data_IF_109032091282
#
_entry.id   IF_109032091282
#
_cell.length_a   1.000
_cell.length_b   1.000
_cell.length_c   1.000
_cell.angle_alpha   90.00
_cell.angle_beta   90.00
_cell.angle_gamma   90.00
#
_symmetry.space_group_name_H-M   'P 1'
#
loop_
_entity.id
_entity.type
_entity.pdbx_description
1 polymer ?
#
# COMPACT_ATOMS: atom_id res chain seq x y z
N UNK A 1 -34.99 -14.69 11.14
CA UNK A 1 -34.52 -13.19 11.78
C UNK A 1 -32.84 -13.26 11.65
N UNK A 2 -31.97 -11.93 11.29
CA UNK A 2 -30.79 -12.10 11.03
C UNK A 2 -30.37 -12.20 12.51
N UNK A 3 -29.20 -12.88 12.20
CA UNK A 3 -28.25 -13.61 13.42
C UNK A 3 -27.79 -11.93 14.48
N UNK A 4 -28.03 -11.87 15.71
CA UNK A 4 -27.62 -11.05 16.59
C UNK A 4 -25.82 -10.93 16.20
N UNK A 5 -25.14 -10.04 15.90
CA UNK A 5 -23.37 -9.70 15.89
C UNK A 5 -23.35 -9.48 17.51
N UNK A 6 -22.63 -10.50 18.09
CA UNK A 6 -21.89 -10.20 19.42
C UNK A 6 -20.49 -10.03 19.47
N UNK A 7 -20.03 -10.85 18.81
CA UNK A 7 -18.46 -10.28 18.67
C UNK A 7 -18.22 -10.37 17.40
N UNK A 8 -17.34 -9.35 17.25
CA UNK A 8 -16.39 -9.18 15.85
C UNK A 8 -15.27 -9.29 15.75
N UNK A 9 -14.41 -10.16 14.69
CA UNK A 9 -12.84 -9.98 14.22
C UNK A 9 -12.52 -8.58 13.73
N UNK A 10 -11.44 -8.38 13.99
CA UNK A 10 -10.42 -7.29 13.16
C UNK A 10 -8.89 -8.00 12.46
N UNK A 11 -8.45 -7.58 11.60
CA UNK A 11 -7.71 -8.33 10.79
C UNK A 11 -7.27 -7.10 10.20
N UNK A 12 -5.94 -7.20 9.89
CA UNK A 12 -5.16 -6.67 8.70
C UNK A 12 -4.13 -7.82 8.12
N UNK A 13 -4.47 -7.44 6.60
CA UNK A 13 -3.70 -8.37 5.32
C UNK A 13 -2.77 -7.78 4.25
N UNK A 14 -2.25 -8.46 3.36
CA UNK A 14 -1.39 -7.56 2.80
C UNK A 14 -0.46 -6.72 3.12
N UNK A 15 0.13 -5.75 2.08
CA UNK A 15 1.12 -4.98 2.55
C UNK A 15 0.53 -4.27 4.26
N UNK A 16 1.69 -3.32 4.38
CA UNK A 16 0.75 -2.68 5.52
C UNK A 16 0.75 -1.12 4.60
N UNK A 17 -0.14 -0.39 5.47
CA UNK A 17 -0.47 0.96 4.96
C UNK A 17 -0.43 1.87 6.26
N UNK A 18 -0.21 3.32 5.91
CA UNK A 18 -0.10 4.12 7.00
C UNK A 18 -1.22 4.40 7.28
N UNK A 19 -1.63 4.33 9.08
CA UNK A 19 -2.79 4.80 8.87
C UNK A 19 -3.82 3.50 9.38
N UNK A 20 -3.35 2.01 9.11
CA UNK A 20 -4.15 0.73 9.41
C UNK A 20 -3.84 0.94 11.12
N UNK A 21 -3.18 1.38 12.34
CA UNK A 21 -3.45 1.46 13.23
C UNK A 21 -4.70 2.10 13.33
N UNK A 22 -5.00 3.30 13.29
CA UNK A 22 -5.91 4.11 13.03
C UNK A 22 -7.29 3.51 12.68
N UNK A 23 -7.37 2.69 12.13
CA UNK A 23 -8.57 1.83 11.61
C UNK A 23 -8.82 1.04 12.46
N UNK A 24 -7.61 -0.27 12.56
CA UNK A 24 -8.04 -0.73 13.74
C UNK A 24 -8.79 -0.02 15.36
N UNK A 25 -7.60 0.64 15.43
CA UNK A 25 -8.11 1.69 16.75
C UNK A 25 -9.88 1.69 16.73
N UNK A 26 -10.21 2.51 15.29
CA UNK A 26 -11.47 3.13 15.18
C UNK A 26 -12.65 1.90 15.53
N UNK A 27 -12.11 0.73 14.30
CA UNK A 27 -12.96 -0.38 15.09
C UNK A 27 -13.17 -1.08 15.90
N UNK A 28 -12.10 -0.98 17.29
CA UNK A 28 -12.33 -1.94 18.18
C UNK A 28 -12.76 -0.70 19.32
N UNK A 29 -12.67 0.57 19.28
CA UNK A 29 -13.38 1.27 20.29
C UNK A 29 -15.00 1.28 19.69
N UNK A 30 -15.17 1.56 18.55
CA UNK A 30 -16.60 1.53 18.16
C UNK A 30 -17.62 0.67 18.77
N UNK A 31 -16.72 -0.79 18.16
CA UNK A 31 -17.59 -2.40 18.58
C UNK A 31 -18.04 -2.02 20.27
N UNK A 32 -16.45 -1.81 21.35
CA UNK A 32 -16.84 -1.97 22.43
C UNK A 32 -17.38 -1.00 23.23
N UNK A 33 -18.09 0.05 22.40
CA UNK A 33 -18.81 1.30 22.41
C UNK A 33 -19.81 0.49 22.39
N UNK A 34 -20.23 0.07 21.36
CA UNK A 34 -21.69 -0.95 20.85
C UNK A 34 -22.04 -2.28 21.95
N UNK A 35 -20.96 -2.22 22.91
CA UNK A 35 -21.18 -3.80 23.88
C UNK A 35 -21.07 -4.81 23.08
N UNK A 36 -19.94 -4.78 22.03
CA UNK A 36 -19.56 -5.68 21.32
C UNK A 36 -17.93 -6.35 21.55
N UNK A 37 -17.77 -7.49 22.12
CA UNK A 37 -16.57 -8.35 21.87
C UNK A 37 -16.07 -7.94 20.91
N UNK A 38 -14.79 -7.98 21.10
CA UNK A 38 -14.05 -7.91 19.80
C UNK A 38 -12.50 -8.89 20.01
N UNK A 39 -12.10 -9.48 19.30
CA UNK A 39 -10.78 -10.59 18.62
C UNK A 39 -10.18 -9.53 17.79
N UNK A 40 -8.79 -9.47 18.06
CA UNK A 40 -7.97 -9.00 16.89
C UNK A 40 -6.88 -10.44 16.37
N UNK A 41 -6.95 -10.29 15.19
CA UNK A 41 -6.82 -11.94 14.33
C UNK A 41 -5.21 -10.95 14.01
N UNK A 42 -3.89 -11.58 14.56
CA UNK A 42 -2.69 -11.49 14.13
C UNK A 42 -2.16 -12.06 12.50
N UNK A 43 -1.41 -11.48 12.32
CA UNK A 43 -0.77 -12.04 11.02
C UNK A 43 -2.16 -12.27 9.77
N UNK A 44 -3.11 -11.67 9.79
CA UNK A 44 -3.85 -11.03 9.11
C UNK A 44 -4.73 -13.13 8.71
N UNK A 45 -4.94 -13.66 7.47
CA UNK A 45 -5.74 -14.43 7.18
C UNK A 45 -4.50 -15.94 7.56
N UNK A 46 -2.84 -15.50 7.35
CA UNK A 46 -2.28 -16.54 8.31
C UNK A 46 -2.03 -17.00 9.87
N UNK A 47 -2.64 -15.83 10.60
CA UNK A 47 -2.96 -15.80 11.95
C UNK A 47 -4.22 -16.54 12.22
N UNK A 48 -4.98 -16.71 11.35
CA UNK A 48 -6.71 -16.75 11.67
C UNK A 48 -6.57 -18.58 11.34
N UNK A 49 -5.99 -19.14 10.42
CA UNK A 49 -5.68 -20.27 10.41
C UNK A 49 -4.58 -20.89 11.06
N UNK A 50 -3.91 -20.17 11.86
CA UNK A 50 -2.79 -21.09 12.74
C UNK A 50 -3.63 -20.59 14.21
N UNK A 51 -4.81 -19.93 14.49
CA UNK A 51 -5.46 -19.31 15.37
C UNK A 51 -4.81 -18.38 16.72
N UNK A 52 -4.45 -17.61 15.64
CA UNK A 52 -3.53 -16.54 16.59
C UNK A 52 -4.51 -15.43 16.70
N UNK A 53 -5.29 -15.97 17.71
CA UNK A 53 -6.62 -14.77 18.23
C UNK A 53 -5.81 -14.22 19.59
N UNK A 54 -6.48 -12.92 19.78
CA UNK A 54 -6.50 -12.15 20.69
C UNK A 54 -7.82 -11.26 20.93
N UNK A 55 -7.78 -11.29 22.84
CA UNK A 55 -9.11 -10.30 22.62
C UNK A 55 -8.47 -9.08 23.30
N UNK A 56 -9.87 -8.46 22.51
CA UNK A 56 -8.80 -6.40 22.51
C UNK A 56 -10.16 -5.88 23.42
N UNK A 57 -9.27 -5.02 24.13
CA UNK A 57 -9.64 -4.22 24.76
C UNK A 57 -9.40 -2.55 24.66
N UNK A 58 -10.04 -1.28 25.31
CA UNK A 58 -9.68 -0.28 25.21
C UNK A 58 -8.27 -0.02 25.20
N UNK A 59 -7.70 -0.45 26.08
CA UNK A 59 -6.14 -0.40 26.22
C UNK A 59 -5.46 -1.12 24.92
N UNK A 60 -5.57 -2.06 24.46
CA UNK A 60 -5.21 -2.78 23.25
C UNK A 60 -4.79 -1.67 22.17
N UNK A 61 -5.49 -0.88 22.05
CA UNK A 61 -5.20 0.54 20.97
C UNK A 61 -4.75 1.34 21.48
N UNK A 62 -4.64 1.55 22.78
CA UNK A 62 -4.02 3.18 23.22
C UNK A 62 -2.62 3.25 22.40
N UNK A 63 -2.36 4.46 21.90
CA UNK A 63 -1.13 5.49 21.60
C UNK A 63 -0.72 4.81 20.45
N UNK A 64 -1.84 4.41 19.97
CA UNK A 64 -1.58 3.29 18.13
C UNK A 64 -1.96 4.53 17.10
N UNK A 65 -2.70 5.78 17.26
CA UNK A 65 -3.29 6.32 16.34
C UNK A 65 -2.19 6.77 15.24
N UNK A 66 -0.89 7.04 15.48
CA UNK A 66 -0.15 7.93 15.04
C UNK A 66 1.16 7.21 14.41
N UNK A 67 1.18 5.81 14.70
CA UNK A 67 1.98 4.93 14.57
C UNK A 67 1.85 4.11 13.43
N UNK A 68 2.90 4.02 12.57
CA UNK A 68 2.83 3.68 11.04
C UNK A 68 2.90 2.19 11.56
N UNK A 69 2.67 0.69 10.01
CA UNK A 69 2.71 -0.11 10.28
C UNK A 69 1.27 -0.88 10.45
N UNK A 70 1.38 -1.91 11.34
CA UNK A 70 0.28 -2.44 12.27
C UNK A 70 0.18 -3.23 13.39
N UNK A 71 -0.27 -2.70 14.65
CA UNK A 71 -0.03 -3.55 15.52
C UNK A 71 -1.15 -5.24 15.69
N UNK A 72 -1.38 -5.28 14.63
CA UNK A 72 -2.35 -6.73 14.20
C UNK A 72 -0.84 -7.43 13.62
N UNK A 73 0.53 -6.95 12.93
CA UNK A 73 0.96 -7.47 12.03
C UNK A 73 0.23 -8.18 10.59
N UNK A 74 1.05 -8.54 9.58
CA UNK A 74 0.72 -8.75 8.55
C UNK A 74 1.59 -10.00 7.93
N UNK A 75 0.87 -10.66 7.33
CA UNK A 75 1.22 -11.93 6.30
C UNK A 75 0.86 -12.21 5.22
N UNK A 76 1.83 -12.52 4.00
CA UNK A 76 1.11 -13.49 2.92
C UNK A 76 0.35 -14.62 3.39
N UNK A 77 -0.50 -15.41 3.37
CA UNK A 77 -1.24 -16.29 3.54
C UNK A 77 -1.59 -17.30 2.26
N UNK A 78 -1.12 -18.33 1.53
CA UNK A 78 -1.31 -18.84 0.72
C UNK A 78 -1.96 -20.08 0.54
N UNK A 79 -1.86 -20.96 1.26
CA UNK A 79 -2.93 -22.00 2.00
C UNK A 79 -4.75 -21.30 2.29
N UNK A 80 -4.86 -19.98 2.62
CA UNK A 80 -6.13 -19.16 2.23
C UNK A 80 -6.36 -19.25 1.38
N UNK A 81 -6.08 -19.56 0.06
CA UNK A 81 -6.17 -19.15 -1.51
C UNK A 81 -6.70 -20.55 -1.67
N UNK A 82 -6.60 -21.42 -1.00
CA UNK A 82 -7.10 -22.95 -1.24
C UNK A 82 -8.97 -23.26 -0.41
N UNK A 83 -9.56 -23.73 -0.82
CA UNK A 83 -10.98 -24.01 -0.10
C UNK A 83 -11.06 -24.28 1.12
N UNK A 84 -10.02 -25.28 1.29
CA UNK A 84 -9.82 -26.15 2.74
C UNK A 84 -8.77 -25.19 3.56
N UNK A 85 -8.22 -23.96 3.48
CA UNK A 85 -7.98 -22.81 3.71
C UNK A 85 -8.73 -21.77 4.37
N UNK A 86 -9.86 -21.50 3.29
CA UNK A 86 -11.38 -21.30 3.62
C UNK A 86 -12.37 -21.53 4.88
N UNK A 87 -12.19 -22.82 4.40
CA UNK A 87 -13.19 -23.78 5.21
C UNK A 87 -12.72 -23.87 6.65
N UNK A 88 -11.09 -24.27 7.05
CA UNK A 88 -10.40 -24.06 8.19
C UNK A 88 -10.51 -22.69 8.82
N UNK A 89 -10.34 -21.30 8.04
CA UNK A 89 -10.91 -20.52 8.56
C UNK A 89 -12.07 -19.79 9.46
N UNK A 90 -12.86 -20.26 8.27
CA UNK A 90 -14.41 -20.02 8.68
C UNK A 90 -14.96 -20.90 10.00
N UNK A 91 -13.82 -22.26 10.07
CA UNK A 91 -14.04 -22.92 11.68
C UNK A 91 -13.21 -21.84 12.66
N UNK A 92 -12.70 -21.45 12.56
CA UNK A 92 -11.52 -21.39 13.61
C UNK A 92 -12.84 -19.65 13.96
N UNK A 93 -13.19 -19.01 13.17
CA UNK A 93 -14.19 -18.59 13.07
C UNK A 93 -14.93 -18.64 14.62
N UNK A 94 -15.86 -19.49 13.96
CA UNK A 94 -16.96 -20.35 14.90
C UNK A 94 -16.40 -21.01 15.91
N UNK A 95 -15.24 -21.19 15.98
CA UNK A 95 -14.30 -21.95 17.52
C UNK A 95 -14.54 -20.56 18.39
N UNK A 96 -14.43 -19.28 18.03
CA UNK A 96 -14.03 -18.37 18.65
C UNK A 96 -15.48 -17.35 18.88
N UNK A 97 -16.49 -17.56 18.32
CA UNK A 97 -18.29 -17.13 18.27
C UNK A 97 -17.98 -15.82 17.41
N UNK A 98 -16.63 -15.71 16.43
CA UNK A 98 -16.98 -14.50 16.02
C UNK A 98 -17.54 -14.35 14.90
N UNK A 99 -18.37 -13.59 15.09
CA UNK A 99 -19.87 -13.85 13.87
C UNK A 99 -19.51 -12.73 12.75
N UNK A 100 -18.44 -12.15 12.84
CA UNK A 100 -18.23 -11.30 11.71
C UNK A 100 -16.86 -10.39 11.53
N UNK A 101 -16.13 -10.61 10.27
CA UNK A 101 -14.90 -9.82 10.59
C UNK A 101 -14.83 -8.67 9.53
N UNK A 102 -14.04 -7.72 10.24
CA UNK A 102 -13.78 -6.81 9.57
C UNK A 102 -12.22 -6.44 9.16
N UNK A 103 -11.96 -6.81 7.71
CA UNK A 103 -10.69 -7.02 6.76
C UNK A 103 -10.43 -5.80 6.49
N UNK A 104 -8.71 -5.18 7.20
CA UNK A 104 -8.08 -4.08 6.30
C UNK A 104 -7.23 -4.37 5.80
N UNK A 105 -7.06 -3.63 4.53
CA UNK A 105 -6.33 -4.06 3.62
C UNK A 105 -6.30 -4.38 1.96
N UNK A 106 -5.73 -4.11 0.66
CA UNK A 106 -6.14 -3.64 -0.24
C UNK A 106 -7.16 -4.73 -1.17
N UNK A 107 -6.76 -5.03 -2.29
CA UNK A 107 -7.99 -5.89 -3.14
C UNK A 107 -7.90 -7.42 -2.77
N UNK A 108 -6.29 -7.89 -2.85
CA UNK A 108 -5.93 -9.18 -2.42
C UNK A 108 -6.76 -10.11 -1.24
N UNK A 109 -6.86 -8.77 0.00
CA UNK A 109 -7.37 -9.05 1.16
C UNK A 109 -8.70 -8.99 1.29
N UNK A 110 -9.68 -8.25 -0.04
CA UNK A 110 -11.30 -8.18 -0.23
C UNK A 110 -11.47 -9.57 -0.68
N UNK A 111 -10.89 -9.82 -1.42
CA UNK A 111 -10.87 -11.23 -2.16
C UNK A 111 -11.06 -12.68 -1.24
N UNK A 112 -9.45 -12.53 -0.27
CA UNK A 112 -10.06 -13.05 1.10
C UNK A 112 -11.11 -13.47 1.39
N UNK A 113 -11.91 -11.95 2.34
CA UNK A 113 -13.23 -11.24 2.68
C UNK A 113 -14.21 -12.05 2.06
N UNK A 114 -14.10 -11.88 0.66
CA UNK A 114 -15.05 -12.38 -0.13
C UNK A 114 -15.90 -13.71 0.38
N UNK A 115 -14.27 -14.88 0.21
CA UNK A 115 -14.12 -16.21 0.06
C UNK A 115 -14.36 -16.77 1.46
N UNK A 116 -14.22 -15.84 2.34
CA UNK A 116 -14.73 -16.06 4.25
C UNK A 116 -16.23 -16.06 3.84
N UNK A 117 -16.67 -15.24 2.93
CA UNK A 117 -18.27 -14.70 3.67
C UNK A 117 -18.69 -15.80 2.57
N UNK A 118 -18.68 -16.67 1.78
CA UNK A 118 -19.28 -17.96 0.58
C UNK A 118 -18.92 -18.59 1.86
N UNK A 119 -18.43 -19.22 3.11
CA UNK A 119 -18.46 -19.73 4.37
C UNK A 119 -19.10 -19.34 5.55
N UNK A 120 -20.02 -18.77 4.74
CA UNK A 120 -21.15 -18.02 6.14
C UNK A 120 -20.50 -17.15 7.42
N UNK A 121 -19.48 -16.17 6.80
CA UNK A 121 -18.92 -15.08 8.05
C UNK A 121 -19.38 -14.18 7.24
N UNK A 122 -20.05 -13.51 8.03
CA UNK A 122 -19.66 -11.78 7.78
C UNK A 122 -18.91 -10.91 7.47
N UNK A 123 -18.34 -10.53 5.99
CA UNK A 123 -17.42 -9.31 6.53
C UNK A 123 -17.81 -8.32 6.07
N UNK A 124 -16.98 -7.01 6.19
CA UNK A 124 -16.46 -6.03 5.83
C UNK A 124 -15.10 -5.73 5.80
N UNK A 125 -15.09 -4.86 4.34
CA UNK A 125 -13.65 -4.45 4.02
C UNK A 125 -13.26 -2.83 3.86
N UNK A 126 -12.06 -2.52 4.89
CA UNK A 126 -11.77 -1.33 5.15
C UNK A 126 -10.43 -1.23 3.81
N UNK A 127 -10.69 -0.02 2.79
CA UNK A 127 -9.26 -0.02 2.17
C UNK A 127 -8.27 0.72 2.63
N UNK A 128 -7.75 -0.17 3.37
CA UNK A 128 -5.92 0.25 3.49
C UNK A 128 -5.17 -0.16 2.78
N UNK A 129 -4.53 0.33 2.22
CA UNK A 129 -3.44 0.24 0.74
C UNK A 129 -3.39 1.63 0.02
N UNK A 130 -1.71 1.75 -0.20
CA UNK A 130 -1.30 2.69 -0.93
C UNK A 130 -1.44 3.34 -2.54
N UNK A 131 -1.64 2.23 -2.59
CA UNK A 131 -1.88 1.68 -4.27
C UNK A 131 -2.80 2.59 -4.88
N UNK A 132 -3.96 2.99 -4.28
CA UNK A 132 -5.20 2.95 -4.90
C UNK A 132 -5.91 2.80 -6.14
N UNK A 133 -5.62 1.35 -5.84
CA UNK A 133 -6.07 0.04 -6.87
C UNK A 133 -6.83 -0.47 -6.74
N UNK A 134 -7.84 -0.02 -5.71
CA UNK A 134 -9.44 -1.03 -5.37
C UNK A 134 -10.35 0.38 -6.01
N UNK A 135 -11.36 -0.56 -6.69
CA UNK A 135 -12.58 -0.73 -7.75
C UNK A 135 -13.30 0.45 -6.93
N UNK A 136 -14.19 0.90 -7.20
CA UNK A 136 -15.74 1.54 -5.95
C UNK A 136 -15.07 2.35 -4.94
N UNK A 137 -13.99 3.01 -4.70
CA UNK A 137 -13.76 4.06 -3.60
C UNK A 137 -12.58 4.80 -4.23
N UNK A 138 -12.73 6.51 -4.08
CA UNK A 138 -12.09 7.20 -4.82
C UNK A 138 -10.57 7.63 -3.92
N UNK A 139 -10.27 7.03 -2.69
CA UNK A 139 -9.59 7.22 -1.72
C UNK A 139 -9.38 5.77 -0.78
N UNK A 140 -8.22 5.86 -0.68
CA UNK A 140 -7.72 4.31 0.45
C UNK A 140 -7.12 4.87 1.56
N UNK A 141 -6.95 4.39 2.65
CA UNK A 141 -6.36 4.56 3.88
C UNK A 141 -4.63 4.31 3.45
N UNK A 142 -3.62 5.38 3.66
CA UNK A 142 -2.33 5.52 3.44
C UNK A 142 -1.89 6.05 2.48
N UNK A 143 -2.90 6.22 1.43
CA UNK A 143 -2.19 6.56 0.28
C UNK A 143 -1.88 8.22 0.35
N UNK A 144 -2.62 9.32 0.44
CA UNK A 144 -1.97 10.73 1.22
C UNK A 144 -0.65 10.26 1.52
N UNK A 145 -0.72 9.96 2.66
CA UNK A 145 0.64 9.51 3.69
C UNK A 145 1.73 9.36 2.78
N UNK A 146 1.24 8.19 2.06
CA UNK A 146 2.35 7.67 1.18
C UNK A 146 3.05 8.79 -0.02
N UNK A 147 2.08 9.47 -0.41
CA UNK A 147 2.43 10.82 -1.16
C UNK A 147 3.20 11.53 -0.40
N UNK A 148 2.79 11.92 0.58
CA UNK A 148 3.43 13.07 1.17
C UNK A 148 5.01 12.58 1.42
N UNK A 149 5.40 11.36 1.83
CA UNK A 149 6.66 10.84 2.35
C UNK A 149 7.38 10.84 1.08
N UNK A 150 6.75 10.61 0.57
CA UNK A 150 7.55 10.13 -0.92
C UNK A 150 8.05 11.58 -1.37
N UNK A 151 7.00 12.60 -1.23
CA UNK A 151 7.69 14.42 -1.78
C UNK A 151 8.15 14.82 -1.14
N UNK A 152 8.01 14.62 0.06
CA UNK A 152 9.48 14.80 1.03
C UNK A 152 10.77 14.39 0.99
N UNK A 153 11.03 13.04 0.49
CA UNK A 153 12.28 12.45 -0.15
C UNK A 153 12.56 12.89 -1.23
N UNK A 154 11.71 13.15 -1.64
CA UNK A 154 12.21 13.31 -3.74
C UNK A 154 12.93 14.70 -3.57
N UNK A 155 11.87 15.78 -2.71
CA UNK A 155 12.40 17.31 -2.64
C UNK A 155 13.97 16.98 -2.24
N UNK A 156 14.48 16.39 -1.29
CA UNK A 156 15.99 16.40 -0.62
C UNK A 156 16.66 15.45 -1.38
N UNK A 157 16.17 14.81 -2.37
CA UNK A 157 16.80 14.34 -3.52
C UNK A 157 17.11 15.09 -4.63
N UNK A 158 16.30 16.15 -5.18
CA UNK A 158 16.01 17.36 -6.34
C UNK A 158 17.42 18.28 -5.58
N UNK A 159 17.20 18.69 -4.78
CA UNK A 159 17.82 19.68 -4.05
C UNK A 159 19.33 19.04 -4.69
N UNK A 160 20.34 17.78 -4.14
CA UNK A 160 21.17 17.56 -4.23
C UNK A 160 22.21 17.45 -5.76
N UNK A 161 20.34 16.71 -6.94
CA UNK A 161 20.52 16.35 -8.35
C UNK A 161 21.03 17.97 -8.91
N UNK A 162 19.90 18.92 -8.42
CA UNK A 162 20.39 20.57 -8.79
C UNK A 162 21.95 20.83 -8.58
N UNK A 163 22.60 20.82 -7.39
CA UNK A 163 23.61 20.99 -6.85
C UNK A 163 24.67 20.11 -7.80
N UNK A 164 24.34 19.03 -8.49
CA UNK A 164 25.20 18.23 -8.60
C UNK A 164 25.16 18.64 -11.20
N UNK A 165 24.24 18.84 -11.34
CA UNK A 165 23.92 19.20 -12.70
C UNK A 165 23.29 17.51 -12.86
N UNK A 166 22.73 16.73 -12.14
CA UNK A 166 22.28 15.24 -12.59
C UNK A 166 21.02 15.00 -13.24
N UNK A 167 20.97 14.07 -13.84
CA UNK A 167 19.69 13.18 -13.76
C UNK A 167 19.49 12.21 -12.39
N UNK A 168 18.11 12.61 -12.31
CA UNK A 168 17.78 11.44 -11.18
C UNK A 168 16.45 10.79 -11.36
N UNK A 169 16.51 9.60 -11.47
CA UNK A 169 15.50 8.57 -11.32
C UNK A 169 14.88 8.30 -10.32
N UNK A 170 13.86 8.42 -9.96
CA UNK A 170 13.16 8.19 -8.49
C UNK A 170 11.98 7.26 -8.70
N UNK A 171 12.60 6.05 -8.31
CA UNK A 171 11.07 4.98 -8.33
C UNK A 171 10.19 5.04 -7.05
N UNK A 172 9.19 4.83 -7.18
CA UNK A 172 7.85 5.01 -5.99
C UNK A 172 7.03 4.15 -6.06
N UNK A 173 6.61 3.50 -5.22
CA UNK A 173 5.89 2.05 -4.73
C UNK A 173 4.58 2.33 -5.51
N UNK A 174 3.72 1.73 -5.34
CA UNK A 174 2.33 1.82 -6.30
C UNK A 174 2.11 0.47 -6.89
N UNK A 175 2.88 -0.65 -6.89
CA UNK A 175 2.59 -1.77 -7.31
C UNK A 175 2.09 -1.70 -9.01
N UNK A 176 0.77 -2.08 -9.52
CA UNK A 176 0.84 -1.89 -10.88
C UNK A 176 0.43 -0.81 -11.79
N UNK A 177 -0.12 0.81 -10.25
CA UNK A 177 -0.70 1.74 -10.67
C UNK A 177 -0.09 3.25 -10.86
N UNK A 178 0.28 4.03 -11.43
CA UNK A 178 1.13 4.47 -11.58
C UNK A 178 0.68 5.65 -10.59
N UNK A 179 -0.57 5.83 -9.76
CA UNK A 179 -1.30 7.25 -8.82
C UNK A 179 0.06 7.71 -7.99
N UNK A 180 0.98 7.17 -7.18
CA UNK A 180 1.82 7.74 -6.56
C UNK A 180 2.68 8.48 -7.56
N UNK A 181 3.32 8.04 -8.16
CA UNK A 181 4.06 8.58 -9.31
C UNK A 181 3.67 9.50 -10.05
N UNK A 182 2.58 9.64 -10.63
CA UNK A 182 2.09 10.95 -11.11
C UNK A 182 1.56 11.68 -9.84
N UNK A 183 1.01 11.78 -8.53
CA UNK A 183 0.98 13.20 -7.94
C UNK A 183 2.29 13.37 -7.57
N UNK A 184 3.71 12.40 -7.00
CA UNK A 184 4.57 12.95 -6.99
C UNK A 184 5.08 14.18 -7.84
N UNK A 185 5.09 12.97 -9.25
CA UNK A 185 5.65 13.81 -10.14
C UNK A 185 5.05 15.39 -10.80
N UNK A 186 3.96 15.20 -10.54
CA UNK A 186 3.51 16.86 -10.91
C UNK A 186 3.80 17.22 -9.46
N UNK A 187 3.38 16.92 -8.27
CA UNK A 187 3.78 18.32 -6.78
C UNK A 187 5.05 18.51 -6.95
N UNK A 188 6.48 17.73 -7.24
CA UNK A 188 7.64 17.86 -7.16
C UNK A 188 8.32 18.86 -8.25
N UNK A 189 7.24 18.69 -9.65
CA UNK A 189 7.74 19.47 -11.03
C UNK A 189 8.59 18.64 -12.08
N UNK A 190 8.32 17.22 -11.53
CA UNK A 190 9.48 16.31 -12.95
C UNK A 190 9.00 16.88 -13.77
N UNK A 191 10.64 16.50 -14.96
CA UNK A 191 10.33 16.56 -15.92
C UNK A 191 9.93 15.48 -17.14
N UNK A 192 9.95 13.92 -16.05
CA UNK A 192 9.23 13.33 -16.75
C UNK A 192 8.71 12.39 -15.62
N UNK A 193 7.42 11.49 -15.96
CA UNK A 193 6.27 10.96 -15.12
C UNK A 193 6.32 9.39 -15.71
N UNK A 194 6.46 8.43 -15.58
CA UNK A 194 6.96 6.75 -16.25
C UNK A 194 5.68 6.62 -15.38
N UNK A 195 4.54 6.32 -16.13
CA UNK A 195 3.18 5.57 -15.44
C UNK A 195 3.11 3.77 -16.30
N UNK A 196 2.71 2.94 -15.60
CA UNK A 196 2.67 1.59 -16.15
C UNK A 196 1.10 1.62 -16.96
N UNK A 197 0.40 2.72 -16.97
CA UNK A 197 -0.86 3.13 -17.85
C UNK A 197 -0.46 3.29 -19.20
N UNK A 198 0.51 4.38 -19.48
CA UNK A 198 0.99 5.30 -20.54
C UNK A 198 2.03 5.36 -20.99
N UNK A 199 3.45 4.25 -20.35
CA UNK A 199 4.15 4.16 -21.04
C UNK A 199 4.85 2.99 -21.94
N UNK A 200 4.94 3.65 -23.27
CA UNK A 200 5.33 2.55 -24.10
C UNK A 200 6.36 1.85 -24.56
N UNK A 201 7.17 2.35 -23.66
CA UNK A 201 8.56 2.00 -22.92
C UNK A 201 9.80 2.83 -24.25
N UNK A 202 9.18 3.16 -24.89
CA UNK A 202 10.35 4.15 -25.51
C UNK A 202 11.30 5.49 -24.49
N UNK A 203 12.33 4.79 -24.35
CA UNK A 203 13.41 4.88 -23.45
C UNK A 203 13.91 6.18 -24.62
N UNK A 204 14.01 6.11 -26.03
CA UNK A 204 15.07 7.02 -26.93
C UNK A 204 14.44 8.36 -26.94
N UNK A 205 13.15 8.14 -26.68
CA UNK A 205 12.09 9.95 -26.57
C UNK A 205 12.52 10.12 -25.33
N UNK A 206 12.47 9.46 -24.08
CA UNK A 206 13.10 10.12 -22.62
C UNK A 206 14.74 10.19 -23.07
N UNK A 207 15.54 10.33 -23.66
CA UNK A 207 16.84 10.68 -23.57
C UNK A 207 16.86 11.79 -24.89
N UNK A 208 16.27 11.54 -25.68
CA UNK A 208 16.17 13.18 -26.47
C UNK A 208 15.74 13.60 -25.93
N UNK A 209 14.45 14.02 -25.12
CA UNK A 209 14.03 15.01 -23.90
C UNK A 209 14.93 15.54 -22.80
N UNK A 210 15.49 14.51 -22.47
CA UNK A 210 16.74 14.99 -21.75
C UNK A 210 18.10 15.95 -22.34
N UNK A 211 18.23 15.54 -23.49
CA UNK A 211 18.95 16.22 -24.32
C UNK A 211 19.21 17.69 -24.70
N UNK A 212 17.55 17.64 -25.37
CA UNK A 212 16.85 19.36 -25.43
C UNK A 212 17.08 19.90 -24.64
N UNK A 213 16.21 19.28 -23.26
CA UNK A 213 16.00 19.81 -22.26
C UNK A 213 17.93 20.96 -21.37
N UNK A 214 18.53 19.99 -21.89
CA UNK A 214 20.31 20.24 -21.87
C UNK A 214 20.27 21.28 -22.77
N UNK A 215 20.29 21.49 -24.14
CA UNK A 215 20.34 22.40 -24.53
C UNK A 215 19.37 23.73 -24.66
N UNK A 216 18.41 23.55 -23.84
CA UNK A 216 17.68 25.07 -23.57
C UNK A 216 18.42 25.32 -22.25
N UNK A 217 18.97 24.66 -21.69
CA UNK A 217 20.08 25.75 -20.59
C UNK A 217 19.11 24.54 -18.64
N UNK A 218 18.44 23.72 -19.42
CA UNK A 218 17.74 22.67 -17.77
C UNK A 218 19.32 22.43 -17.25
N UNK A 219 19.65 22.16 -15.87
CA UNK A 219 20.65 21.70 -15.57
C UNK A 219 20.91 20.32 -14.59
N UNK A 220 19.98 20.17 -14.05
CA UNK A 220 19.25 18.62 -13.89
C UNK A 220 18.10 18.03 -14.36
N UNK A 221 17.83 17.06 -14.31
CA UNK A 221 16.46 16.44 -14.94
C UNK A 221 15.95 15.31 -13.80
N UNK A 222 14.78 15.33 -12.99
CA UNK A 222 14.17 14.39 -12.70
C UNK A 222 13.25 14.11 -13.50
N UNK A 223 13.05 12.51 -12.94
CA UNK A 223 12.22 11.71 -13.52
C UNK A 223 11.42 10.93 -12.06
N UNK A 224 9.94 11.07 -12.43
CA UNK A 224 9.23 9.91 -11.21
C UNK A 224 9.41 8.64 -12.23
N UNK A 225 9.69 7.44 -11.60
CA UNK A 225 9.35 5.96 -12.45
C UNK A 225 8.78 5.54 -11.41
N UNK A 226 7.43 5.05 -11.90
CA UNK A 226 6.35 3.82 -11.04
C UNK A 226 7.19 2.59 -10.95
N UNK A 227 6.39 2.09 -9.72
CA UNK A 227 7.31 0.79 -9.36
C UNK A 227 6.76 -0.74 -10.53
N UNK A 228 5.76 0.08 -10.86
CA UNK A 228 5.49 -1.51 -12.14
C UNK A 228 5.63 -1.02 -13.30
N UNK A 229 6.58 -0.12 -13.24
CA UNK A 229 7.51 0.00 -14.94
C UNK A 229 9.02 -0.60 -14.34
N UNK A 230 9.48 -0.35 -13.47
CA UNK A 230 10.68 -1.04 -12.61
C UNK A 230 11.70 -0.50 -13.37
N UNK A 231 12.87 -1.26 -13.38
CA UNK A 231 14.08 -1.12 -14.21
C UNK A 231 14.71 0.23 -13.83
N UNK A 232 14.59 1.06 -12.63
CA UNK A 232 15.66 2.57 -12.85
C UNK A 232 17.29 2.55 -12.85
N UNK A 233 17.17 1.12 -12.24
CA UNK A 233 18.55 1.54 -11.88
C UNK A 233 19.48 0.73 -13.45
N UNK A 234 19.00 0.13 -14.22
CA UNK A 234 19.12 -0.46 -15.69
C UNK A 234 18.97 1.09 -16.41
N UNK A 235 17.67 1.80 -16.49
CA UNK A 235 17.55 2.86 -17.03
C UNK A 235 18.19 4.11 -17.01
N UNK A 236 18.90 4.18 -15.31
CA UNK A 236 20.07 5.21 -15.23
C UNK A 236 21.29 5.22 -15.61
N UNK A 237 21.83 3.73 -16.06
CA UNK A 237 23.18 3.10 -16.51
C UNK A 237 22.74 3.63 -18.41
N UNK A 238 21.75 3.51 -18.76
CA UNK A 238 21.54 3.59 -20.01
C UNK A 238 21.37 4.88 -20.81
N UNK A 239 20.66 6.25 -19.50
CA UNK A 239 20.73 7.47 -20.50
C UNK A 239 21.90 7.99 -19.83
N UNK A 240 22.74 7.76 -18.29
CA UNK A 240 24.21 8.27 -18.84
C UNK A 240 25.02 7.93 -19.48
N UNK A 241 25.08 6.79 -20.01
CA UNK A 241 25.74 6.18 -21.20
C UNK A 241 25.47 6.99 -22.51
N UNK A 242 24.77 7.44 -22.87
CA UNK A 242 23.55 7.79 -24.34
C UNK A 242 23.72 9.37 -24.15
N UNK A 243 23.74 9.90 -22.65
CA UNK A 243 23.93 11.44 -22.43
C UNK A 243 24.92 12.14 -22.04
N UNK A 244 25.90 11.69 -21.53
CA UNK A 244 27.11 11.75 -20.87
C UNK A 244 27.11 12.35 -19.75
N UNK A 245 25.19 12.27 -19.27
CA UNK A 245 25.18 13.25 -18.00
C UNK A 245 25.08 12.37 -16.60
N UNK A 246 25.54 12.49 -15.53
CA UNK A 246 25.93 11.36 -14.59
C UNK A 246 24.17 11.41 -14.10
N UNK A 247 23.66 9.79 -13.79
CA UNK A 247 22.36 9.71 -13.79
C UNK A 247 22.45 8.61 -12.80
N UNK A 248 21.78 9.23 -11.87
CA UNK A 248 21.15 8.01 -10.44
C UNK A 248 19.79 7.59 -10.49
N UNK A 249 19.72 6.66 -9.68
CA UNK A 249 18.47 5.82 -9.44
C UNK A 249 18.03 5.90 -8.07
N UNK A 250 17.27 5.96 -7.36
CA UNK A 250 16.61 6.30 -6.09
C UNK A 250 15.12 5.71 -5.77
N UNK A 251 15.35 4.09 -5.35
CA UNK A 251 14.07 3.90 -5.05
C UNK A 251 13.24 3.67 -3.97
N UNK A 252 12.18 4.52 -3.43
CA UNK A 252 11.50 4.48 -2.24
C UNK A 252 11.04 3.75 -2.08
#
# INVERSE_FOLDING_TARGET
>A
MAKEIKTIGVLTSGGDAPGMNAAIRAVVRTALNKGLKVKGIQKGYNGLLNDEIIDMDKRSVADIIQRGGTVLYTARCMEFMTEEGQKKGAEVCRKHGIDGIVVIGGDGSFRGAQKLAAQGINTIGLPGTIDLDIACTDYTIGFDTAVNTAMEAIDKIRDTSTSHERCSIIEVMGRNAGYIALWCGIANGAEDILLPERYDNDEQALINHIIEGRKKGKKHHLIINAEGIGHSTGMARRIEAATGIETRATIL
#
